data_IF_770547449280
#
_entry.id   IF_770547449280
#
_cell.length_a   1.000
_cell.length_b   1.000
_cell.length_c   1.000
_cell.angle_alpha   90.00
_cell.angle_beta   90.00
_cell.angle_gamma   90.00
#
_symmetry.space_group_name_H-M   'P 1'
#
loop_
_entity.id
_entity.type
_entity.pdbx_description
1 polymer ?
#
# COMPACT_ATOMS: atom_id res chain seq x y z
N UNK A 1 -49.80 -71.59 -0.03
CA UNK A 1 -50.11 -70.17 1.20
C UNK A 1 -49.05 -69.67 1.16
N UNK A 2 -48.87 -68.31 0.83
CA UNK A 2 -48.41 -67.33 -0.05
C UNK A 2 -47.18 -67.06 0.93
N UNK A 3 -45.99 -66.89 -0.14
CA UNK A 3 -45.02 -66.19 0.14
C UNK A 3 -45.01 -64.78 -0.77
N UNK A 4 -44.51 -63.52 0.72
CA UNK A 4 -43.97 -62.26 -0.14
C UNK A 4 -45.10 -61.18 0.76
N UNK A 5 -43.55 -60.31 1.85
CA UNK A 5 -43.69 -59.18 1.28
C UNK A 5 -42.32 -58.63 2.16
N UNK A 6 -41.12 -59.36 1.60
CA UNK A 6 -39.65 -58.50 2.10
C UNK A 6 -39.16 -58.28 0.61
N UNK A 7 -39.36 -57.22 0.58
CA UNK A 7 -38.58 -55.56 -0.63
C UNK A 7 -39.03 -54.74 -0.84
N UNK A 8 -38.83 -53.73 0.30
CA UNK A 8 -38.95 -52.36 -0.37
C UNK A 8 -37.60 -52.00 0.43
N UNK A 9 -36.01 -52.13 0.37
CA UNK A 9 -35.05 -51.69 -0.06
C UNK A 9 -35.34 -50.93 -1.34
N UNK A 10 -36.19 -49.65 -1.62
CA UNK A 10 -36.37 -49.10 -2.84
C UNK A 10 -34.65 -48.89 -3.18
N UNK A 11 -34.28 -48.72 -4.04
CA UNK A 11 -33.32 -48.47 -4.53
C UNK A 11 -33.62 -47.08 -5.43
N UNK A 12 -32.21 -46.14 -5.24
CA UNK A 12 -32.18 -45.17 -6.05
C UNK A 12 -32.75 -44.93 -7.22
N UNK A 13 -32.78 -46.00 -8.07
CA UNK A 13 -33.29 -45.87 -9.59
C UNK A 13 -35.04 -46.36 -9.56
N UNK A 14 -35.22 -47.13 -8.39
CA UNK A 14 -37.14 -47.23 -8.45
C UNK A 14 -37.43 -46.15 -7.64
N UNK A 15 -36.67 -45.31 -6.99
CA UNK A 15 -37.18 -43.95 -6.60
C UNK A 15 -37.27 -43.24 -7.65
N UNK A 16 -36.22 -43.01 -8.46
CA UNK A 16 -36.63 -41.76 -9.67
C UNK A 16 -37.36 -42.76 -10.69
N UNK A 17 -37.84 -43.79 -10.96
CA UNK A 17 -38.96 -44.48 -11.99
C UNK A 17 -40.11 -44.01 -11.31
N UNK A 18 -40.56 -44.15 -9.72
CA UNK A 18 -41.84 -43.77 -9.32
C UNK A 18 -41.85 -42.54 -9.73
N UNK A 19 -40.85 -41.38 -9.34
CA UNK A 19 -41.19 -40.00 -10.03
C UNK A 19 -41.43 -39.90 -11.75
N UNK A 20 -40.72 -40.38 -12.38
CA UNK A 20 -40.71 -40.36 -13.82
C UNK A 20 -42.37 -40.76 -14.39
N UNK A 21 -42.65 -41.74 -13.33
CA UNK A 21 -44.13 -42.52 -13.48
C UNK A 21 -45.26 -41.87 -13.40
N UNK A 22 -45.24 -41.29 -12.39
CA UNK A 22 -45.67 -40.44 -11.05
C UNK A 22 -45.21 -39.38 -10.86
N UNK A 23 -45.08 -38.02 -11.79
CA UNK A 23 -44.31 -36.43 -11.95
C UNK A 23 -45.36 -35.68 -10.79
N UNK A 24 -46.81 -35.75 -10.90
CA UNK A 24 -47.75 -35.06 -9.88
C UNK A 24 -47.58 -35.09 -8.41
N UNK A 25 -46.71 -36.48 -7.86
CA UNK A 25 -46.57 -36.64 -6.50
C UNK A 25 -45.66 -35.66 -6.08
N UNK A 26 -44.42 -35.55 -6.41
CA UNK A 26 -43.34 -34.38 -6.31
C UNK A 26 -44.21 -33.13 -6.38
N UNK A 27 -45.08 -32.51 -7.78
CA UNK A 27 -45.75 -31.48 -7.67
C UNK A 27 -46.34 -31.16 -6.66
N UNK A 28 -47.29 -31.95 -5.81
CA UNK A 28 -48.05 -32.36 -5.21
C UNK A 28 -48.01 -31.73 -3.58
N UNK A 29 -46.67 -32.79 -3.39
CA UNK A 29 -45.87 -32.77 -2.07
C UNK A 29 -44.98 -31.70 -1.98
N UNK A 30 -44.72 -30.91 -3.35
CA UNK A 30 -43.54 -29.30 -2.74
C UNK A 30 -45.44 -27.80 -2.97
N UNK A 31 -46.53 -28.65 -3.44
CA UNK A 31 -48.06 -27.63 -3.05
C UNK A 31 -48.01 -27.62 -1.62
N UNK A 32 -47.83 -29.02 -0.67
CA UNK A 32 -48.08 -29.48 0.51
C UNK A 32 -47.57 -28.59 1.50
N UNK A 33 -46.25 -28.96 1.31
CA UNK A 33 -45.22 -28.38 2.08
C UNK A 33 -44.62 -26.91 1.93
N UNK A 34 -44.21 -26.77 0.58
CA UNK A 34 -43.91 -25.75 0.14
C UNK A 34 -44.87 -24.18 -0.63
N UNK A 35 -46.25 -24.13 0.12
CA UNK A 35 -46.82 -23.48 -0.77
C UNK A 35 -46.38 -22.02 -1.01
N UNK A 36 -45.41 -21.29 -0.70
CA UNK A 36 -44.88 -20.10 -0.74
C UNK A 36 -44.12 -20.32 -1.95
N UNK A 37 -43.32 -21.59 -2.01
CA UNK A 37 -42.84 -21.69 -3.26
C UNK A 37 -43.48 -21.90 -4.71
N UNK A 38 -44.95 -22.35 -4.58
CA UNK A 38 -45.82 -22.78 -5.71
C UNK A 38 -46.70 -20.89 -6.06
N UNK A 39 -46.65 -20.37 -5.05
CA UNK A 39 -47.03 -18.87 -4.93
C UNK A 39 -46.40 -17.85 -5.62
N UNK A 40 -44.98 -18.26 -5.66
CA UNK A 40 -43.65 -17.69 -6.25
C UNK A 40 -43.70 -18.25 -7.84
N UNK A 41 -43.96 -19.15 -7.95
CA UNK A 41 -43.70 -19.96 -9.57
C UNK A 41 -45.24 -19.33 -10.25
N UNK A 42 -46.41 -19.55 -9.79
CA UNK A 42 -47.71 -18.86 -10.03
C UNK A 42 -47.64 -17.70 -10.84
N UNK A 43 -46.78 -16.80 -9.75
CA UNK A 43 -46.82 -15.28 -10.23
C UNK A 43 -45.86 -15.32 -10.99
N UNK A 44 -45.51 -15.90 -11.58
CA UNK A 44 -44.37 -15.85 -12.77
C UNK A 44 -43.22 -14.87 -12.40
N UNK A 45 -42.88 -14.64 -10.79
CA UNK A 45 -41.50 -14.25 -10.03
C UNK A 45 -40.61 -15.16 -10.69
N UNK A 46 -40.43 -16.33 -11.18
CA UNK A 46 -39.29 -17.16 -11.23
C UNK A 46 -38.67 -16.75 -12.57
N UNK A 47 -38.75 -15.68 -13.22
CA UNK A 47 -37.92 -14.77 -14.40
C UNK A 47 -37.11 -14.12 -13.82
N UNK A 48 -35.66 -13.75 -13.48
CA UNK A 48 -35.24 -13.09 -13.40
C UNK A 48 -35.65 -11.47 -14.01
N UNK A 49 -36.34 -10.65 -12.81
CA UNK A 49 -36.92 -9.12 -12.88
C UNK A 49 -35.69 -8.74 -14.41
N UNK A 50 -36.11 -7.77 -15.01
CA UNK A 50 -35.78 -6.57 -16.11
C UNK A 50 -34.84 -5.86 -15.41
N UNK A 51 -33.54 -6.32 -14.80
CA UNK A 51 -32.77 -5.83 -13.83
C UNK A 51 -32.29 -4.40 -14.45
N UNK A 52 -32.43 -3.35 -14.21
CA UNK A 52 -32.34 -2.12 -15.04
C UNK A 52 -31.07 -1.76 -14.99
N UNK A 53 -29.94 -1.07 -15.78
CA UNK A 53 -28.44 -1.26 -15.87
C UNK A 53 -28.19 -0.85 -14.76
N UNK A 54 -28.04 0.41 -14.17
CA UNK A 54 -27.69 0.49 -12.65
C UNK A 54 -27.48 -0.85 -12.04
N UNK A 55 -28.82 -1.30 -11.70
CA UNK A 55 -29.01 -2.36 -11.05
C UNK A 55 -28.02 -3.68 -11.40
N UNK A 56 -28.04 -4.00 -12.52
CA UNK A 56 -26.99 -5.00 -13.24
C UNK A 56 -25.41 -4.03 -13.14
N UNK A 57 -25.12 -2.96 -12.95
CA UNK A 57 -23.54 -2.64 -12.46
C UNK A 57 -23.30 -2.65 -11.42
N UNK A 58 -24.86 -2.77 -10.04
CA UNK A 58 -24.18 -2.62 -8.74
C UNK A 58 -24.58 -3.87 -8.58
N UNK A 59 -25.33 -4.88 -9.07
CA UNK A 59 -24.84 -6.19 -8.95
C UNK A 59 -23.74 -7.30 -9.40
N UNK A 60 -23.45 -6.37 -10.38
CA UNK A 60 -21.83 -6.98 -10.97
C UNK A 60 -20.72 -7.39 -9.86
N UNK A 61 -19.96 -8.66 -10.08
CA UNK A 61 -18.99 -9.23 -9.35
C UNK A 61 -17.94 -8.12 -9.30
N UNK A 62 -17.95 -6.87 -10.38
CA UNK A 62 -17.08 -5.73 -9.73
C UNK A 62 -17.53 -5.32 -8.46
N UNK A 63 -18.68 -4.88 -8.19
CA UNK A 63 -19.03 -4.03 -7.06
C UNK A 63 -19.48 -4.42 -5.98
N UNK A 64 -19.91 -5.79 -5.94
CA UNK A 64 -20.51 -6.48 -4.69
C UNK A 64 -20.10 -8.25 -4.78
N UNK A 65 -19.64 -8.56 -3.68
CA UNK A 65 -20.07 -9.95 -3.69
C UNK A 65 -20.66 -10.43 -4.34
N UNK A 66 -21.27 -11.19 -4.72
CA UNK A 66 -22.75 -12.31 -4.87
C UNK A 66 -22.84 -13.02 -3.97
N UNK A 67 -24.11 -12.89 -3.32
CA UNK A 67 -24.74 -13.92 -1.68
C UNK A 67 -24.58 -15.57 -2.59
N UNK A 68 -25.01 -15.40 -3.40
CA UNK A 68 -25.28 -16.96 -4.15
C UNK A 68 -23.80 -17.82 -4.16
N UNK A 69 -22.57 -16.83 -4.68
CA UNK A 69 -21.20 -17.68 -4.00
C UNK A 69 -21.01 -18.01 -2.95
N UNK A 70 -21.69 -17.61 -2.26
CA UNK A 70 -21.46 -17.91 -0.33
C UNK A 70 -22.29 -19.21 -0.43
N UNK A 71 -23.15 -19.50 -0.92
CA UNK A 71 -23.64 -20.89 -0.76
C UNK A 71 -23.74 -21.76 -1.77
N UNK A 72 -23.96 -23.25 -1.78
CA UNK A 72 -23.62 -23.92 -2.85
C UNK A 72 -25.18 -23.59 -3.33
N UNK A 73 -25.81 -24.73 -4.65
CA UNK A 73 -26.96 -24.64 -5.61
C UNK A 73 -28.14 -25.46 -4.26
N UNK A 74 -27.91 -26.58 -3.63
CA UNK A 74 -28.73 -27.43 -3.19
C UNK A 74 -29.27 -27.04 -1.67
N UNK A 75 -30.00 -27.76 -1.09
CA UNK A 75 -30.62 -27.53 0.07
C UNK A 75 -30.42 -25.95 0.96
N UNK A 76 -30.55 -25.16 0.13
CA UNK A 76 -30.47 -23.52 0.56
C UNK A 76 -31.76 -23.06 1.66
N UNK A 77 -31.71 -22.80 2.85
CA UNK A 77 -32.78 -22.28 3.45
C UNK A 77 -32.59 -20.66 3.47
N UNK A 78 -33.91 -20.57 3.74
CA UNK A 78 -34.19 -18.45 3.71
C UNK A 78 -33.00 -18.11 4.89
N UNK A 79 -32.31 -19.01 6.34
CA UNK A 79 -31.56 -18.65 6.94
C UNK A 79 -30.42 -18.87 6.44
N UNK A 80 -30.06 -19.62 5.26
CA UNK A 80 -29.20 -20.15 4.88
C UNK A 80 -28.67 -18.34 3.71
N UNK A 81 -29.38 -18.45 3.31
CA UNK A 81 -29.57 -16.97 2.00
C UNK A 81 -29.36 -15.51 3.16
N UNK A 82 -30.13 -15.61 3.84
CA UNK A 82 -29.63 -14.43 5.45
C UNK A 82 -28.49 -14.18 5.66
N UNK A 83 -28.02 -15.47 6.13
CA UNK A 83 -26.72 -15.40 6.68
C UNK A 83 -25.35 -14.95 5.55
N UNK A 84 -25.44 -16.01 4.26
CA UNK A 84 -25.09 -15.54 3.13
C UNK A 84 -24.64 -14.02 2.93
N UNK A 85 -26.38 -13.13 2.81
CA UNK A 85 -26.72 -11.73 2.21
C UNK A 85 -25.63 -11.00 3.27
N UNK A 86 -26.11 -11.69 4.22
CA UNK A 86 -25.01 -10.34 5.60
C UNK A 86 -23.59 -10.81 5.50
N UNK A 87 -22.85 -11.95 5.65
CA UNK A 87 -21.59 -12.19 5.02
C UNK A 87 -20.70 -11.16 3.97
N UNK A 88 -22.06 -11.42 2.85
CA UNK A 88 -21.63 -10.78 1.04
C UNK A 88 -21.33 -9.23 1.99
N UNK A 89 -22.84 -8.20 2.51
CA UNK A 89 -22.74 -7.68 2.94
C UNK A 89 -21.11 -6.95 3.54
N UNK A 90 -20.83 -7.75 4.22
CA UNK A 90 -19.37 -7.12 5.30
C UNK A 90 -18.17 -7.58 4.28
N UNK A 91 -18.14 -8.48 3.64
CA UNK A 91 -16.87 -8.59 2.88
C UNK A 91 -16.76 -7.23 1.53
N UNK A 92 -18.35 -6.92 1.12
CA UNK A 92 -18.54 -6.04 0.43
C UNK A 92 -17.88 -4.42 0.69
N UNK A 93 -18.11 -4.43 2.20
CA UNK A 93 -18.29 -2.69 2.82
C UNK A 93 -16.36 -3.12 3.28
N UNK A 94 -15.42 -4.09 3.69
CA UNK A 94 -14.70 -4.22 3.68
C UNK A 94 -13.73 -3.95 2.98
N UNK A 95 -14.27 -4.91 1.71
CA UNK A 95 -13.47 -4.91 0.22
C UNK A 95 -13.37 -2.76 -0.35
N UNK A 96 -14.92 -2.19 -0.31
CA UNK A 96 -15.06 -0.80 -0.62
C UNK A 96 -13.87 0.02 0.22
N UNK A 97 -13.71 -0.25 1.57
CA UNK A 97 -13.17 1.02 2.62
C UNK A 97 -11.77 0.73 2.38
N UNK A 98 -11.23 -0.52 2.09
CA UNK A 98 -10.00 -1.07 1.68
C UNK A 98 -9.37 0.20 0.33
N UNK A 99 -10.28 -0.27 -0.52
CA UNK A 99 -9.67 -0.08 -1.93
C UNK A 99 -10.31 1.58 -2.37
N UNK A 100 -11.05 2.36 -1.48
CA UNK A 100 -10.86 3.69 -1.41
C UNK A 100 -9.59 4.34 -0.78
N UNK A 101 -9.58 3.53 0.32
CA UNK A 101 -8.26 4.31 0.90
C UNK A 101 -6.77 3.84 -0.35
N UNK A 102 -6.85 3.09 -1.08
CA UNK A 102 -5.61 2.80 -1.92
C UNK A 102 -5.73 3.91 -3.04
N UNK A 103 -7.12 4.68 -3.54
CA UNK A 103 -7.51 5.30 -4.88
C UNK A 103 -6.43 6.74 -4.70
N UNK A 104 -6.07 7.10 -3.41
CA UNK A 104 -5.32 8.61 -3.69
C UNK A 104 -3.99 8.20 -3.59
N UNK A 105 -3.37 7.18 -3.51
CA UNK A 105 -1.81 6.73 -4.11
C UNK A 105 -1.51 6.66 -5.56
N UNK A 106 -2.76 5.53 -5.87
CA UNK A 106 -2.83 5.14 -7.18
C UNK A 106 -3.08 6.74 -8.31
N UNK A 107 -3.51 7.44 -7.93
CA UNK A 107 -3.95 8.62 -8.37
C UNK A 107 -2.59 9.56 -8.01
N UNK A 108 -2.48 9.67 -7.32
CA UNK A 108 -0.83 10.28 -6.74
C UNK A 108 0.54 9.92 -7.41
N UNK A 109 0.64 8.34 -7.35
CA UNK A 109 1.67 7.61 -7.99
C UNK A 109 1.75 7.95 -9.27
N UNK A 110 0.90 8.40 -10.34
CA UNK A 110 0.87 8.77 -11.63
C UNK A 110 1.17 10.39 -11.56
N UNK A 111 1.46 10.85 -10.82
CA UNK A 111 1.79 12.54 -11.18
C UNK A 111 0.26 13.34 -11.03
N UNK A 112 -0.68 12.13 -10.72
CA UNK A 112 -2.15 13.08 -10.64
C UNK A 112 -3.10 13.07 -12.03
N UNK A 113 -3.78 14.26 -12.31
CA UNK A 113 -4.19 14.63 -13.51
C UNK A 113 -5.19 13.37 -14.28
N UNK A 114 -5.28 13.66 -15.60
CA UNK A 114 -6.24 12.29 -16.15
C UNK A 114 -5.65 11.14 -15.84
N UNK A 115 -4.31 11.16 -16.35
CA UNK A 115 -3.62 9.68 -16.07
C UNK A 115 -3.54 9.16 -14.55
N UNK A 116 -3.70 9.99 -13.72
CA UNK A 116 -3.97 9.95 -11.85
C UNK A 116 -5.63 9.30 -11.66
N UNK A 117 -6.62 9.78 -12.94
CA UNK A 117 -7.86 9.00 -12.75
C UNK A 117 -7.96 7.95 -13.23
N UNK A 118 -7.25 7.64 -14.49
CA UNK A 118 -7.27 6.64 -15.20
C UNK A 118 -6.59 5.41 -14.25
N UNK A 119 -5.10 5.72 -13.62
CA UNK A 119 -4.49 4.50 -12.96
C UNK A 119 -5.22 4.51 -11.35
N UNK A 120 -6.20 5.50 -11.21
CA UNK A 120 -6.84 5.08 -9.62
C UNK A 120 -7.75 4.45 -10.08
N UNK A 121 -8.89 4.19 -12.03
CA UNK A 121 -9.63 3.30 -11.85
C UNK A 121 -9.38 2.47 -12.04
N UNK A 122 -8.41 1.64 -12.64
CA UNK A 122 -7.57 0.97 -12.79
C UNK A 122 -7.30 0.22 -11.41
N UNK A 123 -6.46 0.82 -10.71
CA UNK A 123 -6.32 -0.30 -9.37
C UNK A 123 -7.97 -0.13 -8.57
N UNK A 124 -8.88 0.52 -8.64
CA UNK A 124 -9.97 0.64 -8.06
C UNK A 124 -10.45 -0.84 -8.83
N UNK A 125 -10.63 -0.97 -9.83
CA UNK A 125 -11.56 -2.18 -10.27
C UNK A 125 -10.10 -3.35 -9.89
N UNK A 126 -9.27 -3.52 -9.52
CA UNK A 126 -8.00 -4.95 -10.29
C UNK A 126 -8.45 -4.89 -8.34
N UNK A 127 -8.25 -4.27 -7.16
CA UNK A 127 -8.46 -4.28 -6.17
C UNK A 127 -9.86 -5.02 -5.54
N UNK A 128 -10.61 -4.04 -5.67
CA UNK A 128 -12.33 -5.08 -5.92
C UNK A 128 -12.29 -6.46 -6.57
N UNK A 129 -12.15 -6.57 -7.98
CA UNK A 129 -11.98 -7.95 -8.37
C UNK A 129 -11.32 -8.88 -7.74
N UNK A 130 -10.26 -8.80 -7.03
CA UNK A 130 -8.95 -9.24 -6.21
C UNK A 130 -9.72 -9.87 -4.94
N UNK A 131 -10.06 -9.33 -4.27
CA UNK A 131 -11.09 -9.29 -2.75
C UNK A 131 -12.01 -9.66 -2.87
N UNK A 132 -13.03 -9.54 -4.16
CA UNK A 132 -14.14 -10.44 -4.16
C UNK A 132 -14.48 -11.88 -4.69
N UNK A 133 -13.28 -12.02 -5.48
CA UNK A 133 -12.62 -13.18 -6.00
C UNK A 133 -12.35 -14.08 -4.80
N UNK A 134 -11.02 -13.49 -4.01
CA UNK A 134 -10.75 -14.34 -2.91
C UNK A 134 -11.05 -14.00 -1.63
N UNK A 135 -11.95 -13.27 -0.86
CA UNK A 135 -13.30 -13.40 -0.73
C UNK A 135 -14.38 -14.33 -0.32
N UNK A 136 -14.44 -14.80 -1.72
CA UNK A 136 -15.91 -15.78 -2.55
C UNK A 136 -14.99 -17.15 -2.26
N UNK A 137 -13.69 -17.00 -3.16
CA UNK A 137 -12.99 -18.60 -2.98
C UNK A 137 -12.79 -18.72 -0.95
N UNK A 138 -12.55 -18.11 -0.36
CA UNK A 138 -12.22 -18.05 0.84
C UNK A 138 -14.08 -18.90 1.50
N UNK A 139 -14.80 -18.35 0.97
CA UNK A 139 -16.13 -18.69 1.65
C UNK A 139 -16.83 -20.11 1.35
N UNK A 140 -16.10 -20.91 0.50
CA UNK A 140 -16.00 -22.17 0.14
C UNK A 140 -16.37 -23.00 1.14
N UNK A 141 -17.20 -23.88 1.29
CA UNK A 141 -17.72 -24.49 2.65
C UNK A 141 -17.54 -25.94 1.66
N UNK A 142 -17.01 -26.32 0.52
CA UNK A 142 -17.12 -27.61 -0.04
C UNK A 142 -15.70 -28.79 0.32
N UNK A 143 -16.07 -29.45 1.29
CA UNK A 143 -14.79 -30.25 2.16
C UNK A 143 -13.78 -30.72 1.10
N UNK A 144 -14.03 -30.85 -0.43
CA UNK A 144 -13.44 -31.19 -1.59
C UNK A 144 -12.34 -30.32 -1.78
N UNK A 145 -12.84 -29.04 -1.68
CA UNK A 145 -11.85 -27.89 -2.14
C UNK A 145 -11.40 -27.38 -0.89
N UNK A 146 -11.27 -27.71 0.53
CA UNK A 146 -11.18 -26.85 1.38
C UNK A 146 -9.60 -26.23 1.62
N UNK A 147 -8.36 -27.25 0.99
CA UNK A 147 -7.26 -26.90 0.52
C UNK A 147 -7.28 -25.18 0.20
N UNK A 148 -7.85 -25.35 -1.01
CA UNK A 148 -8.05 -24.24 -1.93
C UNK A 148 -9.04 -23.00 -1.05
N UNK A 149 -9.84 -23.37 -0.18
CA UNK A 149 -10.65 -22.27 0.24
C UNK A 149 -9.79 -21.62 1.52
N UNK A 150 -8.53 -22.69 2.30
CA UNK A 150 -7.67 -22.19 2.85
C UNK A 150 -6.48 -21.03 2.44
N UNK A 151 -6.02 -21.10 1.06
CA UNK A 151 -5.45 -20.71 0.68
C UNK A 151 -5.64 -19.29 0.10
N UNK A 152 -6.95 -18.95 -0.67
CA UNK A 152 -7.48 -18.20 -0.63
C UNK A 152 -7.73 -17.47 1.17
N UNK A 153 -8.46 -17.64 1.86
CA UNK A 153 -8.30 -17.08 2.88
C UNK A 153 -7.36 -16.35 3.85
N UNK A 154 -6.04 -17.01 3.29
CA UNK A 154 -4.54 -16.27 3.45
C UNK A 154 -4.15 -15.35 2.41
N UNK A 155 -4.88 -15.23 1.17
CA UNK A 155 -4.66 -14.55 0.34
C UNK A 155 -5.35 -13.36 0.49
N UNK A 156 -6.91 -13.80 0.94
CA UNK A 156 -7.44 -12.70 1.20
C UNK A 156 -7.20 -11.75 2.43
N UNK A 157 -6.56 -12.61 3.69
CA UNK A 157 -6.25 -11.59 4.37
C UNK A 157 -5.00 -11.05 5.03
N UNK A 158 -3.95 -11.84 3.68
CA UNK A 158 -2.26 -10.85 3.18
C UNK A 158 -3.36 -9.76 2.27
N UNK A 159 -4.28 -9.89 1.68
CA UNK A 159 -4.34 -8.24 0.85
C UNK A 159 -4.89 -7.26 1.46
N UNK A 160 -6.30 -7.20 2.66
CA UNK A 160 -6.78 -6.88 3.43
C UNK A 160 -5.82 -6.07 4.38
N UNK A 161 -4.59 -6.61 4.40
CA UNK A 161 -3.54 -6.17 5.47
C UNK A 161 -2.60 -5.31 4.86
N UNK A 162 -1.98 -5.89 3.30
CA UNK A 162 -1.42 -4.59 2.70
C UNK A 162 -2.26 -3.24 2.25
N UNK A 163 -3.47 -3.36 1.77
CA UNK A 163 -4.27 -2.47 1.66
C UNK A 163 -4.61 -1.71 2.54
N UNK A 164 -4.98 -1.97 4.03
CA UNK A 164 -5.30 -1.17 5.45
C UNK A 164 -3.99 -0.25 5.15
N UNK A 165 -2.87 -1.18 5.14
CA UNK A 165 -1.66 -0.09 5.56
C UNK A 165 -1.31 1.04 4.29
N UNK A 166 -1.75 0.83 3.33
CA UNK A 166 -1.96 1.50 1.89
C UNK A 166 -2.69 2.89 2.46
N UNK A 167 -3.91 2.06 2.56
CA UNK A 167 -5.46 3.20 2.68
C UNK A 167 -4.44 4.24 4.17
N UNK A 168 -3.98 3.92 5.07
CA UNK A 168 -3.30 5.19 6.10
C UNK A 168 -2.57 6.11 5.44
N UNK A 169 -1.79 5.25 4.42
CA UNK A 169 -0.75 5.94 3.86
C UNK A 169 -1.74 7.44 2.71
N UNK A 170 -3.19 6.88 1.74
CA UNK A 170 -3.60 7.20 0.90
C UNK A 170 -4.78 8.24 1.38
N UNK A 171 -4.99 8.10 2.43
CA UNK A 171 -5.85 9.01 3.38
C UNK A 171 -4.61 10.08 3.55
N UNK A 172 -3.71 10.04 4.43
CA UNK A 172 -2.39 11.23 4.81
C UNK A 172 -2.19 11.78 3.12
N UNK A 173 -2.51 11.21 2.05
CA UNK A 173 -2.07 12.30 0.89
C UNK A 173 -3.32 13.09 0.40
N UNK A 174 -4.16 12.76 0.58
CA UNK A 174 -5.71 13.47 0.88
C UNK A 174 -5.81 14.06 1.87
N UNK A 175 -6.16 14.15 2.77
CA UNK A 175 -6.11 14.92 4.07
C UNK A 175 -4.89 15.65 4.68
N UNK A 176 -3.80 15.77 4.34
CA UNK A 176 -2.58 16.49 4.45
C UNK A 176 -1.72 17.26 3.69
N UNK A 177 -1.91 17.21 2.37
CA UNK A 177 -1.30 17.01 0.94
C UNK A 177 -0.83 18.20 1.77
N UNK A 178 -1.18 19.71 2.13
CA UNK A 178 -0.07 21.07 2.13
C UNK A 178 0.82 20.83 3.43
N UNK A 179 0.78 19.69 4.21
CA UNK A 179 1.95 19.45 5.14
C UNK A 179 3.31 18.69 4.25
N UNK A 180 2.47 17.61 3.82
CA UNK A 180 3.36 17.11 2.87
C UNK A 180 4.04 17.79 1.97
N UNK A 181 3.43 18.94 1.52
CA UNK A 181 4.10 19.28 0.47
C UNK A 181 5.38 19.76 1.17
N UNK A 182 4.96 20.43 2.58
CA UNK A 182 6.05 21.16 3.23
C UNK A 182 7.11 20.50 3.57
N UNK A 183 7.03 19.37 3.96
CA UNK A 183 8.04 18.29 4.62
C UNK A 183 9.18 18.33 3.08
N UNK A 184 8.17 17.93 2.09
CA UNK A 184 8.88 17.61 1.00
C UNK A 184 10.11 18.71 0.34
N UNK A 185 9.02 20.22 0.55
CA UNK A 185 9.55 21.35 0.39
C UNK A 185 11.11 21.51 1.26
N UNK A 186 11.37 20.89 2.84
CA UNK A 186 12.71 21.25 3.69
C UNK A 186 13.25 20.35 2.80
N UNK A 187 12.92 19.37 2.44
CA UNK A 187 13.81 17.78 1.82
C UNK A 187 14.26 18.14 0.41
N UNK A 188 13.63 18.93 -0.31
CA UNK A 188 14.35 19.64 -1.65
C UNK A 188 15.41 20.78 -1.23
N UNK A 189 15.09 21.52 -0.19
CA UNK A 189 15.89 22.75 0.22
C UNK A 189 17.17 22.09 0.84
N UNK A 190 17.17 21.41 1.60
CA UNK A 190 17.98 20.68 2.66
C UNK A 190 19.20 20.23 1.61
N UNK A 191 18.67 19.03 0.02
CA UNK A 191 19.07 18.50 -0.49
C UNK A 191 19.87 19.13 -1.54
N UNK A 192 19.56 20.57 -2.02
CA UNK A 192 20.05 21.34 -3.25
C UNK A 192 20.33 22.73 -2.74
N UNK A 193 20.22 23.39 -1.45
CA UNK A 193 20.82 24.44 -1.10
C UNK A 193 21.84 24.50 0.50
N UNK A 194 21.30 23.27 0.92
CA UNK A 194 21.96 22.96 2.44
C UNK A 194 23.21 22.16 1.84
N UNK A 195 23.41 21.37 0.81
CA UNK A 195 24.16 20.44 0.47
C UNK A 195 25.45 21.13 0.62
N UNK A 196 25.54 22.12 -0.17
CA UNK A 196 26.22 22.42 -0.06
C UNK A 196 27.26 23.49 0.30
N UNK A 197 26.52 24.43 1.10
CA UNK A 197 27.52 25.47 2.83
C UNK A 197 27.56 24.08 3.61
N UNK A 198 27.09 23.11 4.01
CA UNK A 198 27.59 21.80 4.66
C UNK A 198 28.75 21.19 4.40
N UNK A 199 29.14 20.74 3.13
CA UNK A 199 29.93 20.49 2.34
C UNK A 199 31.42 21.55 2.76
N UNK A 200 31.24 22.66 2.48
CA UNK A 200 32.35 23.37 2.42
C UNK A 200 32.54 23.79 3.97
N UNK A 201 31.84 23.73 4.85
CA UNK A 201 31.64 23.60 6.15
C UNK A 201 32.29 22.37 6.86
N UNK A 202 32.11 21.21 6.63
CA UNK A 202 32.80 19.51 6.76
C UNK A 202 34.52 19.69 6.36
N UNK A 203 34.73 20.25 5.05
CA UNK A 203 35.75 20.75 4.27
C UNK A 203 36.72 21.61 4.90
N UNK A 204 35.90 22.35 5.82
CA UNK A 204 37.03 23.74 6.28
C UNK A 204 37.29 22.91 7.35
N UNK A 205 36.61 21.83 8.37
CA UNK A 205 36.52 21.51 9.49
C UNK A 205 37.70 20.23 9.22
N UNK A 206 38.08 19.60 8.23
CA UNK A 206 38.75 18.75 8.20
C UNK A 206 40.57 19.51 7.47
N UNK A 207 40.06 20.53 7.26
CA UNK A 207 41.64 21.14 6.88
C UNK A 207 42.37 21.92 8.20
N UNK A 208 41.53 22.41 9.15
CA UNK A 208 41.80 22.64 10.51
C UNK A 208 41.89 21.09 11.34
N UNK A 209 41.66 20.52 11.11
CA UNK A 209 42.01 19.13 11.83
C UNK A 209 44.18 18.97 10.91
N UNK A 210 43.49 19.06 9.53
CA UNK A 210 44.94 18.95 9.28
C UNK A 210 45.81 20.17 9.65
N UNK A 211 45.29 21.07 10.03
CA UNK A 211 46.48 22.16 10.36
C UNK A 211 46.84 21.82 11.70
N UNK A 212 46.51 21.18 12.63
CA UNK A 212 46.99 20.72 13.82
C UNK A 212 47.97 19.75 13.56
N UNK A 213 47.88 18.41 12.99
CA UNK A 213 48.22 17.52 12.33
C UNK A 213 49.79 18.35 12.04
N UNK A 214 49.47 19.07 10.77
CA UNK A 214 50.72 19.85 10.41
C UNK A 214 51.44 20.82 11.44
N UNK A 215 50.87 21.76 12.79
CA UNK A 215 51.26 22.10 13.79
C UNK A 215 52.10 21.16 14.59
N UNK A 216 51.90 20.06 14.72
CA UNK A 216 52.57 19.19 15.71
C UNK A 216 54.09 18.25 15.05
N UNK A 217 53.88 18.78 13.75
CA UNK A 217 55.20 18.29 12.92
C UNK A 217 55.91 19.24 13.28
N UNK A 218 55.75 20.72 12.98
CA UNK A 218 56.18 21.60 13.18
C UNK A 218 56.80 22.21 14.11
N UNK A 219 56.20 21.67 15.71
CA UNK A 219 56.98 21.59 17.04
C UNK A 219 58.00 20.44 16.98
N UNK A 220 57.47 19.45 16.69
CA UNK A 220 58.61 18.25 16.24
C UNK A 220 59.64 18.25 15.66
N UNK A 221 59.16 19.05 14.41
CA UNK A 221 60.85 19.50 13.89
C UNK A 221 61.59 20.63 14.45
N UNK A 222 60.74 21.51 15.22
CA UNK A 222 61.79 22.62 16.08
C UNK A 222 62.57 22.23 17.14
N UNK A 223 61.68 21.44 17.93
CA UNK A 223 62.40 20.42 18.81
C UNK A 223 63.71 19.99 18.10
N UNK A 224 63.73 18.93 17.13
CA UNK A 224 64.68 18.72 16.51
C UNK A 224 65.91 19.41 16.25
N UNK A 225 65.64 20.92 15.87
CA UNK A 225 66.23 21.81 15.73
C UNK A 225 66.72 22.65 16.56
N UNK A 226 66.53 22.85 17.50
CA UNK A 226 66.70 23.66 19.08
C UNK A 226 68.45 23.25 19.61
N UNK A 227 68.22 22.04 19.95
CA UNK A 227 69.70 21.19 20.38
C UNK A 227 70.58 21.41 19.42
N UNK A 228 70.47 21.35 17.76
CA UNK A 228 71.78 21.76 16.98
C UNK A 228 71.84 23.31 17.54
N UNK A 229 71.04 24.01 17.44
CA UNK A 229 71.54 25.49 17.60
C UNK A 229 72.42 25.81 18.37
N UNK A 230 72.81 24.88 19.52
CA UNK A 230 73.57 25.50 20.54
C UNK A 230 75.16 24.68 20.44
N UNK A 231 75.37 24.30 19.04
CA UNK A 231 76.74 23.43 18.89
C UNK A 231 77.61 23.87 18.14
N UNK A 232 77.35 24.83 16.86
CA UNK A 232 78.02 24.85 16.07
C UNK A 232 77.13 26.34 15.25
N UNK A 233 77.75 27.55 15.21
CA UNK A 233 77.80 29.05 14.68
C UNK A 233 77.68 28.56 13.22
N UNK A 234 78.35 27.60 12.60
CA UNK A 234 78.41 27.03 10.87
C UNK A 234 77.47 26.49 10.94
N UNK A 235 76.36 25.45 11.76
CA UNK A 235 75.60 24.59 11.19
C UNK A 235 74.46 25.38 10.97
N UNK A 236 74.57 26.92 11.70
CA UNK A 236 73.25 27.59 12.08
C UNK A 236 72.84 28.81 11.61
N UNK A 237 74.16 29.13 10.70
CA UNK A 237 73.28 30.10 9.70
C UNK A 237 72.33 30.09 9.00
N UNK A 238 71.30 30.93 9.09
CA UNK A 238 70.11 30.55 8.42
C UNK A 238 70.33 30.52 6.99
N UNK A 239 71.09 30.96 6.29
CA UNK A 239 71.85 30.91 5.01
C UNK A 239 72.00 29.82 4.43
N UNK A 240 72.80 29.08 5.46
CA UNK A 240 73.39 27.58 5.22
C UNK A 240 72.59 26.25 5.58
N UNK A 241 71.92 26.32 6.78
CA UNK A 241 71.37 25.25 7.15
C UNK A 241 70.50 24.98 6.16
N UNK A 242 70.45 23.69 6.00
CA UNK A 242 69.23 22.60 5.54
C UNK A 242 68.05 22.30 6.22
N UNK A 243 68.10 22.36 7.69
CA UNK A 243 66.79 22.29 8.63
C UNK A 243 66.13 23.44 8.68
N UNK A 244 66.87 24.63 8.98
CA UNK A 244 66.10 25.62 8.64
C UNK A 244 65.20 26.15 7.21
N UNK A 245 66.09 26.17 6.33
CA UNK A 245 65.02 26.36 5.03
C UNK A 245 63.91 24.88 4.99
N UNK A 246 63.89 24.05 5.37
CA UNK A 246 62.59 22.98 5.62
C UNK A 246 61.58 23.46 6.33
N UNK A 247 61.98 24.26 7.52
CA UNK A 247 61.13 24.74 8.52
C UNK A 247 60.49 26.02 8.25
N UNK A 248 61.34 26.83 7.48
CA UNK A 248 61.19 28.45 7.30
C UNK A 248 61.13 28.68 5.93
N UNK A 249 61.37 28.02 5.12
CA UNK A 249 62.15 28.20 3.80
C UNK A 249 62.94 29.16 3.21
N UNK A 250 63.44 29.37 2.30
CA UNK A 250 64.90 30.12 2.17
C UNK A 250 64.94 31.63 3.08
N UNK A 251 65.91 32.03 3.54
CA UNK A 251 66.60 32.75 4.08
C UNK A 251 65.92 34.10 3.37
N UNK A 252 65.39 34.99 3.89
CA UNK A 252 65.47 36.66 3.48
C UNK A 252 64.73 36.80 2.13
N UNK A 253 63.24 35.55 2.12
CA UNK A 253 62.21 35.94 1.04
C UNK A 253 61.04 36.47 2.04
N UNK A 254 60.39 37.57 1.48
CA UNK A 254 59.50 37.96 2.17
C UNK A 254 58.79 37.07 2.09
N UNK A 255 57.41 37.12 2.68
CA UNK A 255 55.91 36.24 3.61
C UNK A 255 55.44 35.99 1.88
N UNK A 256 54.99 37.20 1.27
CA UNK A 256 54.06 37.02 -0.12
C UNK A 256 54.65 36.06 -0.84
N UNK A 257 56.35 35.64 -1.37
CA UNK A 257 56.69 34.64 -2.23
C UNK A 257 56.27 33.03 -1.72
N UNK A 258 55.72 33.29 -0.53
CA UNK A 258 54.83 31.87 -0.20
C UNK A 258 53.33 31.60 -0.69
N UNK A 259 53.00 32.64 -1.05
CA UNK A 259 51.64 33.29 -1.40
C UNK A 259 51.14 31.98 -2.86
N UNK A 260 52.27 32.37 -3.70
CA UNK A 260 51.72 31.26 -4.70
C UNK A 260 52.39 29.88 -4.65
N UNK A 261 52.97 29.64 -3.61
CA UNK A 261 53.10 27.67 -3.05
C UNK A 261 52.20 27.34 -3.23
N UNK A 262 51.72 25.95 -3.30
CA UNK A 262 50.79 25.02 -3.00
C UNK A 262 50.87 24.75 -1.77
N UNK A 263 49.86 24.45 -0.90
CA UNK A 263 49.79 23.87 0.95
C UNK A 263 50.91 23.09 0.93
N UNK A 264 51.09 21.82 0.15
CA UNK A 264 51.74 20.52 -0.08
C UNK A 264 53.45 21.03 -0.24
N UNK A 265 53.64 22.03 -1.09
CA UNK A 265 55.27 22.66 -1.09
C UNK A 265 55.40 23.56 0.03
N UNK A 266 54.54 23.64 0.67
CA UNK A 266 54.95 25.00 2.14
C UNK A 266 55.64 24.37 3.00
N UNK A 267 57.06 25.03 3.53
CA UNK A 267 57.70 24.82 4.81
C UNK A 267 57.52 24.31 5.99
N UNK A 268 57.66 23.39 6.60
CA UNK A 268 56.77 22.58 7.90
C UNK A 268 56.19 23.46 9.09
N UNK A 269 56.91 24.84 9.05
CA UNK A 269 56.26 25.68 10.14
C UNK A 269 55.39 26.94 9.46
N UNK A 270 54.97 27.27 8.10
CA UNK A 270 54.24 28.10 7.71
C UNK A 270 53.07 27.51 7.17
N UNK A 271 53.36 25.55 6.75
CA UNK A 271 51.92 24.67 6.50
C UNK A 271 50.72 25.03 7.63
N UNK A 272 51.04 24.99 9.06
CA UNK A 272 49.87 24.75 9.47
C UNK A 272 48.99 25.91 9.36
N UNK A 273 49.25 27.31 9.38
CA UNK A 273 48.76 28.65 9.15
C UNK A 273 48.07 29.00 8.10
N UNK A 274 48.49 28.44 6.92
CA UNK A 274 48.13 28.12 5.49
C UNK A 274 46.69 27.28 5.70
N UNK A 275 46.43 26.35 6.33
CA UNK A 275 45.97 25.47 6.47
C UNK A 275 44.66 26.01 7.01
N UNK A 276 45.14 26.43 8.75
CA UNK A 276 44.40 26.98 9.30
C UNK A 276 43.35 28.14 8.59
N UNK A 277 44.20 29.24 8.32
CA UNK A 277 43.84 30.09 7.46
C UNK A 277 42.38 29.68 6.04
N UNK A 278 43.31 28.86 5.47
CA UNK A 278 42.51 28.14 4.11
C UNK A 278 41.09 27.40 4.79
N UNK A 279 41.26 26.69 5.67
CA UNK A 279 39.73 25.83 6.91
C UNK A 279 39.26 26.69 7.52
N UNK A 280 39.63 27.94 7.94
CA UNK A 280 38.23 29.13 8.73
C UNK A 280 37.71 30.00 7.55
N UNK A 281 38.34 30.06 6.47
CA UNK A 281 37.55 30.88 5.04
C UNK A 281 36.65 29.78 4.27
N UNK A 282 36.61 28.56 4.33
CA UNK A 282 35.80 27.50 4.03
C UNK A 282 34.80 27.43 4.98
N UNK A 283 35.26 27.44 6.29
CA UNK A 283 34.21 27.20 6.94
C UNK A 283 33.03 28.42 7.20
N UNK A 284 33.63 29.56 7.02
CA UNK A 284 33.55 30.78 7.82
C UNK A 284 32.17 30.86 6.12
N UNK A 285 32.88 31.07 5.10
CA UNK A 285 32.11 30.86 3.93
C UNK A 285 30.96 30.26 3.76
N UNK A 286 30.85 28.66 4.28
CA UNK A 286 29.66 27.93 4.62
C UNK A 286 28.93 28.10 5.53
N UNK A 287 29.71 28.31 6.24
CA UNK A 287 28.51 28.93 7.61
C UNK A 287 27.62 30.74 6.93
N UNK A 288 28.21 31.72 6.36
CA UNK A 288 28.21 32.42 6.16
C UNK A 288 26.84 32.30 4.79
N UNK A 289 27.17 31.41 3.96
CA UNK A 289 26.17 30.94 3.23
C UNK A 289 24.77 30.07 4.03
N UNK A 290 25.26 29.37 4.59
CA UNK A 290 23.91 28.19 5.27
C UNK A 290 23.10 29.32 5.94
N UNK A 291 23.74 30.27 7.00
CA UNK A 291 23.10 31.46 7.95
C UNK A 291 22.38 32.42 6.61
N UNK A 292 22.87 32.69 5.57
CA UNK A 292 21.85 34.16 4.55
C UNK A 292 20.58 32.69 3.91
N UNK A 293 21.11 31.67 3.63
CA UNK A 293 20.11 30.70 2.91
C UNK A 293 19.02 30.42 4.11
N UNK A 294 19.30 29.83 4.56
CA UNK A 294 18.18 29.80 5.87
C UNK A 294 17.47 31.21 6.43
N UNK A 295 18.11 31.85 7.18
CA UNK A 295 17.09 33.08 7.20
C UNK A 295 16.44 33.69 5.93
N UNK A 296 16.95 33.64 4.58
CA UNK A 296 15.91 33.84 3.53
C UNK A 296 14.84 32.89 3.02
N UNK A 297 15.03 31.71 3.35
CA UNK A 297 14.04 30.45 3.57
C UNK A 297 13.04 31.19 4.92
N UNK A 298 13.25 31.30 6.08
CA UNK A 298 12.56 31.69 7.23
C UNK A 298 11.45 33.14 6.89
N UNK A 299 12.30 34.38 6.25
CA UNK A 299 11.69 35.57 5.88
C UNK A 299 10.79 35.07 4.80
N UNK A 300 10.72 34.32 4.40
CA UNK A 300 10.05 34.01 2.49
C UNK A 300 8.21 33.37 3.52
N UNK A 301 8.56 33.21 4.58
CA UNK A 301 7.62 32.03 5.22
C UNK A 301 7.69 30.59 5.06
N UNK A 302 9.37 30.27 5.05
CA UNK A 302 8.91 28.84 5.49
C UNK A 302 9.52 28.38 3.56
N UNK A 303 10.88 27.29 4.04
CA UNK A 303 10.34 25.95 2.62
C UNK A 303 9.92 26.17 1.13
N UNK A 304 8.75 25.82 1.35
CA UNK A 304 7.65 25.82 0.58
C UNK A 304 7.62 27.17 -0.72
N UNK A 305 7.22 28.09 0.45
CA UNK A 305 7.17 29.86 0.00
C UNK A 305 8.63 30.24 -0.62
N UNK A 306 9.69 30.04 0.14
CA UNK A 306 10.84 30.30 -0.56
C UNK A 306 11.05 29.56 -2.01
N UNK A 307 10.56 28.26 -2.18
CA UNK A 307 10.93 27.84 -3.39
C UNK A 307 10.17 28.10 -4.43
N UNK A 308 8.91 28.83 -4.45
CA UNK A 308 7.20 29.06 -4.71
C UNK A 308 8.30 30.60 -5.35
N UNK A 309 8.51 30.85 -4.38
CA UNK A 309 9.05 33.27 -5.19
C UNK A 309 10.80 33.14 -5.52
N UNK A 310 11.33 32.66 -4.74
CA UNK A 310 12.78 33.12 -4.94
C UNK A 310 13.33 31.82 -5.56
N UNK A 311 13.15 30.10 -6.00
CA UNK A 311 13.31 29.48 -6.94
C UNK A 311 12.59 28.95 -7.78
N UNK A 312 11.94 29.62 -8.43
CA UNK A 312 10.62 29.14 -9.48
C UNK A 312 11.35 27.57 -10.38
N UNK A 313 12.42 27.86 -11.09
CA UNK A 313 12.84 26.52 -11.79
C UNK A 313 12.71 25.37 -10.76
N UNK A 314 13.33 25.65 -9.35
CA UNK A 314 13.43 24.10 -9.23
C UNK A 314 11.93 23.77 -8.14
N UNK A 315 11.38 24.77 -8.11
CA UNK A 315 9.68 24.89 -7.53
C UNK A 315 9.16 23.85 -8.69
N UNK A 316 8.82 24.45 -10.32
CA UNK A 316 8.59 23.64 -11.38
C UNK A 316 8.73 22.19 -11.38
N UNK A 317 10.05 21.85 -11.14
CA UNK A 317 10.68 20.49 -11.03
C UNK A 317 9.76 20.00 -10.19
N UNK A 318 9.33 20.07 -8.87
CA UNK A 318 9.20 19.47 -7.99
C UNK A 318 7.99 19.75 -7.73
N UNK A 319 6.99 20.29 -7.48
CA UNK A 319 5.64 21.16 -7.41
C UNK A 319 5.30 21.13 -8.79
N UNK A 320 3.77 21.10 -8.49
CA UNK A 320 3.00 21.17 -9.98
C UNK A 320 2.15 22.80 -9.14
N UNK A 321 1.22 23.52 -10.13
CA UNK A 321 1.09 25.17 -10.26
C UNK A 321 0.34 25.17 -8.80
N UNK A 322 -0.72 23.93 -8.10
CA UNK A 322 -1.13 23.47 -7.23
C UNK A 322 -0.90 23.32 -5.51
N UNK A 323 0.43 23.69 -5.89
CA UNK A 323 1.99 23.53 -4.52
C UNK A 323 1.38 21.65 -4.13
N UNK A 324 1.33 21.09 -4.68
CA UNK A 324 1.39 19.75 -4.48
C UNK A 324 2.54 19.43 -5.26
N UNK A 325 3.03 17.89 -4.53
CA UNK A 325 3.70 17.21 -5.12
C UNK A 325 3.94 17.01 -6.35
N UNK A 326 4.61 17.17 -7.16
CA UNK A 326 4.61 17.10 -8.80
C UNK A 326 5.42 15.25 -9.11
N UNK A 327 6.14 14.75 -8.70
CA UNK A 327 6.55 13.34 -8.56
C UNK A 327 5.60 12.53 -7.93
N UNK A 328 4.72 11.95 -8.23
CA UNK A 328 4.06 10.91 -7.90
C UNK A 328 4.41 10.11 -6.84
N UNK A 329 5.75 9.46 -7.06
CA UNK A 329 6.88 8.60 -6.33
C UNK A 329 7.39 9.64 -4.71
N UNK A 330 7.66 10.15 -4.94
CA UNK A 330 7.84 11.42 -3.97
C UNK A 330 6.24 11.86 -2.96
N UNK A 331 5.45 12.12 -3.49
CA UNK A 331 4.44 12.55 -3.05
C UNK A 331 3.70 10.91 -1.88
N UNK A 332 4.12 9.63 -2.66
CA UNK A 332 3.71 8.86 -1.85
C UNK A 332 4.54 8.25 -0.71
N UNK A 333 6.21 8.52 -1.29
CA UNK A 333 6.94 7.99 -0.10
C UNK A 333 7.47 8.75 1.05
N UNK A 334 6.86 10.88 0.26
CA UNK A 334 6.82 11.64 1.79
C UNK A 334 5.62 10.98 2.54
N UNK A 335 4.58 10.46 1.81
CA UNK A 335 3.48 10.55 2.89
C UNK A 335 3.67 9.34 3.62
N UNK A 336 4.29 8.30 3.17
CA UNK A 336 4.82 6.71 3.70
C UNK A 336 5.45 7.27 4.60
N UNK A 337 6.56 7.84 5.05
CA UNK A 337 7.35 8.14 5.62
C UNK A 337 6.85 9.41 6.71
N UNK A 338 5.73 10.23 6.73
CA UNK A 338 5.29 11.01 7.45
C UNK A 338 4.25 10.01 8.32
N UNK A 339 3.46 9.09 7.81
CA UNK A 339 2.40 8.44 8.37
C UNK A 339 3.41 7.30 9.35
N UNK A 340 4.11 7.06 8.96
CA UNK A 340 5.31 5.40 9.69
C UNK A 340 5.48 6.40 11.00
N UNK A 341 6.65 7.65 10.55
CA UNK A 341 7.00 8.72 11.54
C UNK A 341 6.00 8.84 12.41
N UNK A 342 4.87 9.38 12.03
CA UNK A 342 3.85 9.74 13.60
C UNK A 342 3.12 8.50 14.09
N UNK A 343 3.27 7.31 13.44
CA UNK A 343 2.62 6.08 14.04
C UNK A 343 3.70 5.77 14.63
N UNK A 344 4.58 5.36 14.82
CA UNK A 344 6.14 4.71 15.42
C UNK A 344 5.99 6.10 16.66
N UNK A 345 6.44 7.11 16.51
CA UNK A 345 6.78 8.15 17.82
C UNK A 345 5.77 8.42 18.51
N UNK A 346 4.20 7.76 18.18
CA UNK A 346 3.37 7.96 19.35
C UNK A 346 2.77 9.13 18.75
N UNK A 347 2.35 10.09 17.73
CA UNK A 347 1.83 11.41 17.50
C UNK A 347 0.59 11.39 17.04
N UNK A 348 -0.33 10.35 17.31
CA UNK A 348 -1.37 9.67 16.73
C UNK A 348 -2.14 10.86 16.69
N UNK A 349 -2.31 12.10 17.33
CA UNK A 349 -3.48 13.02 17.70
C UNK A 349 -2.94 13.77 16.28
N UNK A 350 -1.74 13.83 15.48
CA UNK A 350 -1.64 14.39 14.12
C UNK A 350 -1.72 13.30 13.34
N UNK A 351 -2.24 12.17 13.18
CA UNK A 351 -2.67 11.28 12.32
C UNK A 351 -4.53 11.10 12.22
N UNK A 352 -5.04 11.77 13.32
CA UNK A 352 -6.84 12.32 13.20
C UNK A 352 -7.03 11.60 12.01
N UNK A 353 -7.52 12.15 10.89
CA UNK A 353 -8.65 11.35 9.92
C UNK A 353 -7.59 10.28 9.11
N UNK A 354 -6.12 10.41 9.04
CA UNK A 354 -5.45 8.93 8.58
C UNK A 354 -5.91 7.67 9.59
N UNK A 355 -6.01 8.39 10.84
CA UNK A 355 -5.60 6.87 11.91
C UNK A 355 -6.92 6.10 11.39
N UNK A 356 -8.11 7.10 11.59
CA UNK A 356 -9.93 7.08 11.54
C UNK A 356 -9.91 5.79 10.65
N UNK A 357 -9.44 6.37 9.29
CA UNK A 357 -9.41 5.70 7.91
C UNK A 357 -8.77 4.13 7.96
N UNK A 358 -7.60 4.21 8.59
CA UNK A 358 -6.84 2.59 9.04
C UNK A 358 -7.41 1.52 10.07
N UNK A 359 -8.22 2.29 10.83
CA UNK A 359 -9.15 1.58 11.89
C UNK A 359 -10.18 1.18 11.46
N UNK A 360 -10.83 1.66 10.65
CA UNK A 360 -12.27 1.86 10.28
C UNK A 360 -11.82 0.15 9.18
N UNK A 361 -10.62 0.37 8.20
CA UNK A 361 -10.12 -0.52 7.38
C UNK A 361 -9.52 -1.93 8.16
N UNK A 362 -9.42 -1.83 9.48
CA UNK A 362 -8.72 -3.02 10.03
C UNK A 362 -10.10 -3.33 10.90
N UNK A 363 -10.89 -2.90 11.34
CA UNK A 363 -12.24 -3.00 11.93
C UNK A 363 -13.50 -3.93 11.10
N UNK A 364 -13.71 -3.37 9.68
CA UNK A 364 -14.55 -4.44 9.00
C UNK A 364 -13.63 -5.19 7.98
N UNK A 365 -12.34 -5.25 7.86
CA UNK A 365 -11.22 -6.79 7.47
C UNK A 365 -11.67 -7.35 8.35
N UNK A 366 -11.50 -7.46 9.43
CA UNK A 366 -11.41 -8.57 10.53
C UNK A 366 -12.91 -9.25 10.61
N UNK A 367 -14.09 -8.19 11.10
CA UNK A 367 -15.56 -8.57 11.07
C UNK A 367 -15.51 -9.34 9.50
N UNK A 368 -15.29 -9.33 8.54
CA UNK A 368 -15.53 -9.79 7.14
C UNK A 368 -14.78 -11.22 7.20
N UNK A 369 -13.50 -11.20 7.56
CA UNK A 369 -12.52 -12.32 7.89
C UNK A 369 -13.41 -13.33 8.87
N UNK A 370 -13.61 -12.92 9.33
CA UNK A 370 -14.26 -13.87 11.36
C UNK A 370 -16.22 -14.10 10.25
N UNK A 371 -16.82 -13.31 9.84
CA UNK A 371 -17.82 -13.76 9.53
C UNK A 371 -17.79 -14.85 8.50
N UNK A 372 -16.60 -14.47 7.81
CA UNK A 372 -16.23 -15.86 6.14
C UNK A 372 -15.99 -17.08 7.02
N UNK A 373 -15.02 -17.28 8.10
CA UNK A 373 -14.75 -17.99 9.15
C UNK A 373 -15.47 -18.82 9.61
N UNK A 374 -16.61 -18.14 10.41
CA UNK A 374 -18.29 -18.62 11.12
C UNK A 374 -18.99 -19.35 10.27
N UNK A 375 -19.53 -18.79 9.19
CA UNK A 375 -20.25 -18.81 7.99
C UNK A 375 -19.75 -20.67 6.82
N UNK A 376 -17.61 -20.18 6.46
CA UNK A 376 -17.97 -21.25 5.84
C UNK A 376 -17.85 -22.98 6.75
N UNK A 377 -18.06 -22.36 7.95
CA UNK A 377 -17.50 -23.96 8.97
C UNK A 377 -18.72 -24.70 9.67
N UNK A 378 -20.02 -23.70 9.32
CA UNK A 378 -21.33 -24.40 9.51
C UNK A 378 -21.39 -25.68 8.30
N UNK A 379 -21.53 -26.82 9.28
CA UNK A 379 -22.01 -28.05 8.36
C UNK A 379 -23.35 -27.75 7.49
N UNK A 380 -24.40 -26.71 7.79
CA UNK A 380 -25.06 -26.69 6.87
C UNK A 380 -24.84 -26.07 5.86
N UNK A 381 -23.84 -25.19 5.55
CA UNK A 381 -23.59 -24.60 4.29
C UNK A 381 -22.13 -25.52 3.31
N UNK A 382 -21.62 -26.65 4.10
CA UNK A 382 -21.12 -27.38 3.95
C UNK A 382 -21.84 -28.23 2.66
N UNK A 383 -23.28 -28.87 3.33
CA UNK A 383 -24.02 -29.40 2.86
C UNK A 383 -24.67 -28.81 1.71
N UNK A 384 -24.81 -27.60 0.99
CA UNK A 384 -24.95 -27.03 -0.03
C UNK A 384 -24.23 -27.25 -1.27
N UNK A 385 -23.17 -27.55 -0.61
CA UNK A 385 -21.96 -27.63 -1.87
C UNK A 385 -21.38 -28.90 -1.95
N UNK A 386 -22.26 -29.88 -1.86
CA UNK A 386 -22.13 -31.09 -2.08
C UNK A 386 -22.54 -31.61 -3.18
N UNK A 387 -21.97 -32.43 -3.72
CA UNK A 387 -21.70 -32.73 -5.48
C UNK A 387 -22.94 -33.95 -5.64
N UNK A 388 -22.50 -34.51 -4.65
CA UNK A 388 -23.78 -35.81 -4.50
C UNK A 388 -24.96 -35.31 -4.52
N UNK A 389 -25.81 -34.54 -3.47
CA UNK A 389 -26.69 -34.14 -3.40
C UNK A 389 -26.91 -33.26 -4.38
N UNK A 390 -26.62 -32.67 -5.40
CA UNK A 390 -26.80 -31.66 -6.57
C UNK A 390 -27.12 -32.73 -7.60
N UNK A 391 -26.02 -33.71 -7.86
CA UNK A 391 -26.75 -34.82 -8.95
C UNK A 391 -27.96 -35.21 -8.48
N UNK A 392 -28.05 -36.04 -7.18
CA UNK A 392 -29.13 -36.52 -6.89
C UNK A 392 -30.64 -35.63 -6.82
N UNK A 393 -30.56 -34.46 -6.69
CA UNK A 393 -31.44 -33.15 -7.28
C UNK A 393 -31.97 -32.90 -8.38
N UNK A 394 -30.72 -32.64 -9.57
CA UNK A 394 -30.38 -32.60 -11.06
C UNK A 394 -31.15 -34.35 -11.55
N UNK A 395 -31.04 -35.32 -10.84
CA UNK A 395 -31.89 -36.61 -11.70
C UNK A 395 -33.09 -36.36 -11.51
N UNK A 396 -33.86 -36.14 -10.33
CA UNK A 396 -34.79 -36.42 -9.80
C UNK A 396 -35.74 -35.34 -10.29
N UNK A 397 -35.18 -33.74 -10.66
CA UNK A 397 -35.79 -32.99 -11.88
C UNK A 397 -35.66 -33.46 -12.81
N UNK A 398 -34.88 -34.11 -13.30
CA UNK A 398 -35.11 -34.77 -14.75
C UNK A 398 -35.79 -35.70 -15.26
N UNK A 399 -35.93 -36.55 -13.89
CA UNK A 399 -36.96 -38.13 -14.03
C UNK A 399 -38.29 -37.23 -13.69
N UNK A 400 -38.67 -35.91 -13.30
CA UNK A 400 -39.78 -35.60 -12.87
C UNK A 400 -40.34 -34.97 -14.49
N UNK A 401 -39.67 -34.03 -15.16
CA UNK A 401 -39.28 -33.12 -16.72
C UNK A 401 -40.19 -33.92 -17.39
N UNK A 402 -38.75 -35.28 -17.18
CA UNK A 402 -39.66 -36.89 -18.38
C UNK A 402 -40.82 -37.07 -18.30
N UNK A 403 -41.23 -37.64 -17.13
CA UNK A 403 -42.33 -37.94 -16.96
C UNK A 403 -43.24 -36.74 -17.32
N UNK A 404 -43.37 -35.70 -17.42
CA UNK A 404 -44.62 -34.50 -17.60
C UNK A 404 -44.00 -34.08 -19.16
N UNK A 405 -42.97 -34.36 -19.56
CA UNK A 405 -43.24 -34.24 -21.33
C UNK A 405 -44.12 -35.47 -21.99
N UNK A 406 -43.47 -36.71 -21.31
CA UNK A 406 -44.20 -38.04 -21.86
C UNK A 406 -46.06 -38.06 -21.77
N UNK A 407 -45.97 -37.39 -20.58
CA UNK A 407 -47.86 -37.60 -20.50
C UNK A 407 -48.15 -36.29 -21.82
N UNK A 408 -48.95 -37.32 -22.50
CA UNK A 408 -49.75 -36.25 -23.34
C UNK A 408 -50.70 -35.14 -22.68
N UNK A 409 -50.68 -34.33 -23.23
CA UNK A 409 -51.20 -32.80 -22.69
C UNK A 409 -52.83 -33.29 -22.14
N UNK A 410 -53.14 -32.69 -21.46
CA UNK A 410 -54.84 -33.26 -20.53
C UNK A 410 -55.87 -33.27 -21.85
N UNK A 411 -56.60 -33.99 -22.47
CA UNK A 411 -57.22 -33.52 -23.42
C UNK A 411 -57.96 -32.38 -23.09
N UNK A 412 -58.16 -31.64 -23.85
CA UNK A 412 -58.80 -30.77 -23.75
C UNK A 412 -60.57 -30.56 -24.29
N UNK A 413 -61.38 -31.10 -22.47
CA UNK A 413 -62.87 -31.24 -23.12
C UNK A 413 -63.14 -30.23 -24.18
N UNK A 414 -62.98 -30.10 -24.84
CA UNK A 414 -63.79 -28.79 -25.83
C UNK A 414 -65.62 -29.71 -25.23
N UNK A 415 -66.27 -30.06 -24.60
CA UNK A 415 -67.61 -30.01 -24.07
C UNK A 415 -67.71 -29.45 -23.11
N UNK A 416 -67.53 -28.01 -23.01
CA UNK A 416 -68.29 -27.18 -22.27
C UNK A 416 -69.57 -25.90 -23.06
N UNK A 417 -70.42 -26.16 -22.94
CA UNK A 417 -71.23 -25.36 -23.97
C UNK A 417 -71.27 -23.66 -22.81
#
# INVERSE_FOLDING_TARGET
MNKNSSSLCESWDDFLEDHRSNPHKLIDEIKQNHPDLVEKAKNGNLSPETIGFWQKVLNSELVRVNPRDLHGEVMVTDAIEKESKLTTVMQTISNWSNTVGVAPIAYAGVGGGVSGVISAVIVIVLCQLAGNSTSTAASNANPASRKWANRSLWANISLQVVLTLISGVGSEILTNSAQLSKIYADKVVEEHLYATPRRNIAEGERVLEQAKVAQNICDAKMAEYQPERGKSEKLYDPKTSSLYEKLHGPHGVPSSYFDKIRTADLPYCRKPKRLEDDGEKLRGQGQKQLDTVQSTVEQSGGSLEYLKKEKRGLYSQHFTENGRIAAGQEAVSTSMGNFSSKLLTGEWDKLGFPLMFASLSVIFSSASILMTLWHRNKPSIALTFDPTAKQAFDELIHAVAEGLNNQEPPAIDDDKP
#
